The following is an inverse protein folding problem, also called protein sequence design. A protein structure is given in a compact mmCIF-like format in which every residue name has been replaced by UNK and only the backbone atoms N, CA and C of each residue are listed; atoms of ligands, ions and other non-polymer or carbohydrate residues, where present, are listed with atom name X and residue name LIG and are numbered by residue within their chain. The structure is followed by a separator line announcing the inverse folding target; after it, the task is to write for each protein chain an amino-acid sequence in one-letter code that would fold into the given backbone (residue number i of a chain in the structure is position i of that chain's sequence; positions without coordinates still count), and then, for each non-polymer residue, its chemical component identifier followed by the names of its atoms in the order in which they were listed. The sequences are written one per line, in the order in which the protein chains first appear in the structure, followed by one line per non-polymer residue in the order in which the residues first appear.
data_IF_311158754786
#
_entry.id   IF_311158754786
#
_cell.length_a   1.000
_cell.length_b   1.000
_cell.length_c   1.000
_cell.angle_alpha   90.00
_cell.angle_beta   90.00
_cell.angle_gamma   90.00
#
_symmetry.space_group_name_H-M   'P 1'
#
loop_
_entity.id
_entity.type
_entity.pdbx_description
1 polymer ?
#
# COMPACT_ATOMS: atom_id res chain seq x y z
N UNK A 1 -2.83 -16.46 -13.45
CA UNK A 1 -2.27 -17.68 -12.06
C UNK A 1 -2.12 -16.53 -10.73
N UNK A 2 -2.40 -17.52 -10.11
CA UNK A 2 -2.41 -16.66 -8.44
C UNK A 2 -1.22 -16.50 -8.04
N UNK A 3 -0.96 -15.05 -7.56
CA UNK A 3 0.49 -14.72 -6.69
C UNK A 3 0.83 -16.06 -5.70
N UNK A 4 1.78 -16.29 -5.20
CA UNK A 4 2.46 -17.32 -4.35
C UNK A 4 2.35 -16.39 -2.66
N UNK A 5 1.53 -16.64 -1.96
CA UNK A 5 1.59 -15.81 -1.09
C UNK A 5 2.87 -16.02 0.17
N UNK A 6 3.01 -14.77 0.38
CA UNK A 6 3.97 -14.54 1.58
C UNK A 6 3.55 -15.20 2.95
N UNK A 7 4.39 -15.81 3.57
CA UNK A 7 4.12 -15.91 4.84
C UNK A 7 4.48 -14.92 6.12
N UNK A 8 3.30 -15.02 6.70
CA UNK A 8 3.27 -14.00 7.90
C UNK A 8 5.18 -13.92 8.58
N UNK A 9 5.17 -15.32 9.07
CA UNK A 9 6.64 -15.30 9.48
C UNK A 9 7.72 -14.85 8.45
N UNK A 10 8.06 -14.34 7.09
CA UNK A 10 8.60 -14.35 6.31
C UNK A 10 8.58 -12.83 6.18
N UNK A 11 7.31 -12.55 6.26
CA UNK A 11 6.93 -11.05 6.54
C UNK A 11 7.16 -10.11 7.27
N UNK A 12 7.05 -10.77 8.01
CA UNK A 12 7.37 -9.98 9.94
C UNK A 12 9.00 -9.96 9.82
N UNK A 13 9.53 -11.13 9.46
CA UNK A 13 10.79 -10.75 9.30
C UNK A 13 11.17 -9.99 8.51
N UNK A 14 10.87 -9.70 7.67
CA UNK A 14 11.66 -8.64 6.84
C UNK A 14 11.29 -7.13 6.97
N UNK A 15 9.88 -6.53 7.68
CA UNK A 15 9.93 -5.67 8.84
C UNK A 15 10.64 -5.70 9.67
N UNK A 16 11.06 -6.43 10.59
CA UNK A 16 12.63 -6.65 11.47
C UNK A 16 13.42 -6.12 10.58
N UNK A 17 13.73 -5.49 9.32
CA UNK A 17 15.14 -6.13 8.60
C UNK A 17 15.07 -5.09 7.67
N UNK A 18 14.59 -3.70 7.19
CA UNK A 18 13.96 -3.26 6.42
C UNK A 18 15.58 -3.06 5.55
N UNK A 19 16.74 -2.76 5.82
CA UNK A 19 17.37 -2.67 5.36
C UNK A 19 18.11 -3.38 4.68
N UNK A 20 18.26 -5.01 4.81
CA UNK A 20 18.15 -6.03 3.34
C UNK A 20 16.98 -6.52 3.19
N UNK A 21 16.05 -6.16 3.65
CA UNK A 21 14.90 -6.94 3.32
C UNK A 21 13.76 -6.20 2.88
N UNK A 22 13.69 -5.11 2.10
CA UNK A 22 12.68 -3.86 2.30
C UNK A 22 11.69 -4.32 1.33
N UNK A 23 12.25 -4.86 0.09
CA UNK A 23 11.12 -5.46 -1.35
C UNK A 23 10.13 -6.62 -0.56
N UNK A 24 10.53 -7.59 0.03
CA UNK A 24 9.92 -8.32 0.89
C UNK A 24 8.75 -7.48 1.89
N UNK A 25 9.27 -6.36 2.50
CA UNK A 25 8.49 -5.81 3.55
C UNK A 25 7.86 -5.08 2.89
N UNK A 26 7.88 -4.59 2.26
CA UNK A 26 6.88 -3.41 0.75
C UNK A 26 5.78 -4.75 0.27
N UNK A 27 6.25 -5.72 -0.26
CA UNK A 27 5.49 -6.91 -1.19
C UNK A 27 4.36 -7.16 0.15
N UNK A 28 5.23 -7.70 1.56
CA UNK A 28 3.96 -8.05 2.38
C UNK A 28 2.88 -7.28 2.73
N UNK A 29 3.51 -6.20 3.32
CA UNK A 29 2.21 -5.57 3.67
C UNK A 29 1.60 -4.89 2.50
N UNK A 30 1.90 -4.72 1.20
CA UNK A 30 0.87 -4.67 -0.06
C UNK A 30 -0.38 -5.93 0.11
N UNK A 31 0.36 -7.36 0.64
CA UNK A 31 -0.65 -8.19 0.74
C UNK A 31 -1.36 -8.07 1.97
N UNK A 32 -1.53 -7.59 2.83
CA UNK A 32 -1.86 -7.65 3.95
C UNK A 32 -2.95 -6.34 4.00
N UNK A 33 -2.60 -5.24 3.31
CA UNK A 33 -3.77 -4.60 2.56
C UNK A 33 -4.61 -4.81 1.83
N UNK A 34 -4.73 -5.80 0.74
CA UNK A 34 -5.26 -6.21 -0.28
C UNK A 34 -6.05 -7.48 0.49
N UNK A 35 -5.89 -8.02 1.57
CA UNK A 35 -6.21 -9.39 2.20
C UNK A 35 -7.32 -8.25 3.29
N UNK A 36 -6.89 -7.24 3.97
CA UNK A 36 -8.06 -6.74 4.72
C UNK A 36 -9.06 -5.86 4.39
N UNK A 37 -8.66 -5.06 3.10
CA UNK A 37 -9.38 -4.07 2.13
C UNK A 37 -9.50 -4.21 0.34
N UNK A 38 -9.98 -5.77 0.07
CA UNK A 38 -10.38 -6.18 -0.75
C UNK A 38 -10.99 -4.87 -1.87
N UNK A 39 -10.91 -4.88 -2.83
CA UNK A 39 -11.50 -4.25 -3.71
C UNK A 39 -10.79 -3.75 -5.20
N UNK A 40 -11.59 -3.35 -6.02
CA UNK A 40 -10.85 -2.45 -7.33
C UNK A 40 -11.28 -0.89 -7.41
N UNK A 41 -11.41 -0.11 -6.27
CA UNK A 41 -11.87 1.09 -6.48
C UNK A 41 -10.76 2.08 -6.82
N UNK A 42 -9.82 1.81 -5.66
CA UNK A 42 -8.00 2.42 -5.92
C UNK A 42 -6.84 1.71 -5.98
N UNK A 43 -6.10 1.94 -6.75
CA UNK A 43 -5.07 0.99 -6.97
C UNK A 43 -3.81 1.88 -6.31
N UNK A 44 -3.24 1.20 -5.40
CA UNK A 44 -1.86 1.40 -4.54
C UNK A 44 -0.77 0.89 -5.30
N UNK A 45 0.20 1.84 -5.41
CA UNK A 45 1.41 1.53 -6.21
C UNK A 45 2.44 2.27 -5.26
N UNK A 46 3.59 1.25 -5.26
CA UNK A 46 4.93 1.49 -4.91
C UNK A 46 6.07 0.70 -5.52
N UNK A 47 6.31 2.03 -6.85
CA UNK A 47 7.14 0.94 -7.30
C UNK A 47 8.41 0.83 -6.92
N UNK A 48 9.46 0.33 -7.11
CA UNK A 48 9.33 -0.82 -8.14
C UNK A 48 8.86 -2.14 -7.64
N UNK A 49 8.34 -1.84 -6.32
CA UNK A 49 8.30 -3.40 -5.72
C UNK A 49 6.69 -3.81 -6.07
N UNK A 50 5.43 -3.33 -6.72
CA UNK A 50 4.22 -3.84 -6.72
C UNK A 50 3.26 -3.04 -6.77
N UNK A 51 1.82 -3.69 -7.20
CA UNK A 51 0.75 -2.32 -7.06
C UNK A 51 -0.50 -3.51 -6.64
N UNK A 52 -1.50 -2.80 -5.92
CA UNK A 52 -2.74 -3.88 -5.41
C UNK A 52 -3.87 -2.81 -5.71
N UNK A 53 -4.82 -3.60 -6.07
CA UNK A 53 -6.21 -2.81 -6.02
C UNK A 53 -6.73 -3.17 -4.35
N UNK A 54 -7.86 -1.85 -3.96
CA UNK A 54 -7.93 -1.93 -2.63
C UNK A 54 -9.10 -1.09 -2.62
N UNK A 55 -10.18 -1.52 -1.49
CA UNK A 55 -11.70 -1.16 -1.64
C UNK A 55 -12.54 -1.45 -2.33
N UNK A 56 -13.52 -2.01 -1.64
CA UNK A 56 -14.47 -2.63 -2.62
C UNK A 56 -15.66 -1.06 -2.61
N UNK A 57 -16.92 -1.42 -3.73
CA UNK A 57 -17.42 -0.39 -3.76
C UNK A 57 -18.36 -0.06 -4.88
N UNK A 58 -17.09 0.02 -5.94
CA UNK A 58 -17.33 0.22 -7.50
C UNK A 58 -17.32 -1.22 -8.15
N UNK A 59 -18.10 -1.23 -9.02
CA UNK A 59 -17.80 -2.20 -10.46
C UNK A 59 -16.47 -1.83 -10.78
N UNK A 60 -15.42 -2.33 -10.53
CA UNK A 60 -14.33 -2.11 -11.44
C UNK A 60 -14.41 -3.62 -12.59
N UNK A 61 -14.54 -3.28 -13.72
CA UNK A 61 -14.50 -4.46 -14.94
C UNK A 61 -12.95 -4.65 -14.97
N UNK A 62 -12.26 -3.94 -15.37
CA UNK A 62 -10.86 -4.58 -16.26
C UNK A 62 -10.14 -2.92 -15.93
N UNK A 63 -8.47 -3.40 -16.29
CA UNK A 63 -7.78 -2.65 -16.05
C UNK A 63 -7.55 -1.73 -15.10
N UNK A 64 -6.89 -0.50 -14.76
CA UNK A 64 -6.10 -0.22 -13.58
C UNK A 64 -7.88 0.82 -13.60
N UNK A 65 -7.98 1.02 -11.82
CA UNK A 65 -9.35 1.71 -11.79
C UNK A 65 -8.86 3.01 -12.03
N UNK A 66 -9.66 4.17 -11.72
CA UNK A 66 -9.48 5.76 -11.81
C UNK A 66 -9.31 6.48 -11.01
N UNK A 67 -9.09 5.84 -9.48
CA UNK A 67 -7.99 6.00 -8.75
C UNK A 67 -6.90 5.52 -8.64
N UNK A 68 -5.74 6.50 -8.24
CA UNK A 68 -4.09 5.67 -8.02
C UNK A 68 -4.19 6.60 -7.19
N UNK A 69 -2.87 5.71 -6.00
CA UNK A 69 -2.42 6.60 -5.25
C UNK A 69 -1.02 5.98 -5.95
N UNK A 70 0.34 6.25 -5.47
CA UNK A 70 1.67 6.73 -5.61
C UNK A 70 2.66 6.71 -4.83
N UNK A 71 3.32 6.23 -3.90
CA UNK A 71 4.71 6.44 -3.44
C UNK A 71 6.02 5.82 -3.45
N UNK A 72 6.65 6.02 -3.19
CA UNK A 72 8.21 5.34 -3.29
C UNK A 72 7.64 4.33 -2.07
N UNK A 73 8.67 3.45 -1.75
CA UNK A 73 8.75 2.65 -0.83
C UNK A 73 9.21 3.42 0.51
N UNK A 74 9.94 4.34 0.47
CA UNK A 74 10.25 4.97 1.73
C UNK A 74 9.34 5.79 2.48
N UNK A 75 8.76 6.10 1.57
CA UNK A 75 7.25 6.81 1.77
C UNK A 75 6.49 6.28 2.02
N UNK A 76 6.22 5.24 1.59
CA UNK A 76 4.94 3.89 2.24
C UNK A 76 5.29 3.20 3.03
N UNK A 77 6.39 2.91 3.79
CA UNK A 77 7.15 2.05 5.20
C UNK A 77 6.32 3.36 6.18
N UNK A 78 7.42 5.04 5.66
CA UNK A 78 6.85 5.72 6.40
C UNK A 78 5.02 6.02 7.06
N UNK A 79 4.48 5.93 6.23
CA UNK A 79 2.98 5.89 6.15
C UNK A 79 2.97 4.62 6.93
N UNK A 80 2.97 4.09 6.65
CA UNK A 80 2.33 2.63 7.67
C UNK A 80 2.56 2.65 8.92
N UNK A 81 3.94 2.91 9.42
CA UNK A 81 4.64 2.87 10.25
C UNK A 81 3.92 4.05 11.39
N UNK A 82 3.67 5.02 10.99
CA UNK A 82 2.96 6.32 11.37
C UNK A 82 4.18 7.64 11.16
N UNK A 83 5.07 7.08 11.32
CA UNK A 83 6.19 8.53 10.69
C UNK A 83 5.97 9.33 10.07
N UNK A 84 5.21 9.55 9.72
CA UNK A 84 4.89 10.15 8.14
C UNK A 84 3.11 10.04 8.27
N UNK A 85 2.47 11.58 7.78
CA UNK A 85 1.07 11.49 7.58
C UNK A 85 0.54 11.23 6.31
N UNK A 86 -0.50 11.27 5.98
CA UNK A 86 -0.95 11.06 4.49
C UNK A 86 -1.01 12.54 3.85
N UNK A 87 -1.60 13.56 5.28
CA UNK A 87 -1.15 15.09 4.57
C UNK A 87 0.17 15.76 4.05
N UNK A 88 0.96 15.26 5.29
CA UNK A 88 2.24 15.34 5.45
C UNK A 88 3.25 14.97 4.00
N UNK A 89 2.80 13.80 3.18
CA UNK A 89 3.12 12.69 2.09
C UNK A 89 2.86 14.04 0.81
N UNK A 90 1.64 13.81 1.33
CA UNK A 90 0.54 14.65 -0.07
C UNK A 90 0.84 16.42 -0.22
N UNK A 91 1.15 16.80 0.77
CA UNK A 91 1.69 18.64 0.80
C UNK A 91 2.96 18.54 0.12
N UNK A 92 3.69 17.94 0.62
CA UNK A 92 5.16 17.38 0.10
C UNK A 92 5.43 17.24 -1.70
N UNK A 93 4.33 16.38 -1.71
CA UNK A 93 4.01 16.16 -3.55
C UNK A 93 5.24 14.64 -3.50
N UNK A 94 5.54 13.94 -2.45
CA UNK A 94 5.75 12.64 -1.63
C UNK A 94 4.97 11.24 -2.34
N UNK A 95 3.66 11.96 -2.39
CA UNK A 95 2.57 10.88 -2.41
C UNK A 95 1.91 11.66 -3.29
N UNK A 96 1.02 10.75 -4.33
CA UNK A 96 0.62 11.13 -5.79
C UNK A 96 -0.81 10.80 -5.75
N UNK A 97 -2.00 11.43 -5.44
CA UNK A 97 -3.03 10.80 -5.90
C UNK A 97 -4.31 11.36 -6.56
N UNK A 98 -4.36 10.57 -7.70
CA UNK A 98 -5.59 11.00 -8.05
C UNK A 98 -6.93 10.52 -8.51
N UNK A 99 -7.93 10.96 -9.25
CA UNK A 99 -9.03 10.84 -9.03
C UNK A 99 -9.81 10.59 -7.32
N UNK A 100 -11.47 10.74 -7.66
CA UNK A 100 -12.70 11.30 -6.91
C UNK A 100 -12.40 10.88 -5.38
N UNK A 101 -11.85 8.91 -5.16
CA UNK A 101 -11.91 8.36 -4.77
C UNK A 101 -10.63 7.75 -3.99
N UNK A 102 -9.78 8.34 -4.64
CA UNK A 102 -8.38 8.29 -4.49
C UNK A 102 -7.95 8.37 -2.85
N UNK A 103 -8.58 9.39 -2.04
CA UNK A 103 -8.32 10.01 -0.70
C UNK A 103 -8.98 8.79 0.22
N UNK A 104 -9.75 8.08 0.03
CA UNK A 104 -9.90 6.94 0.73
C UNK A 104 -9.21 6.40 1.03
N UNK A 105 -7.95 5.83 0.90
CA UNK A 105 -6.95 5.26 0.93
C UNK A 105 -6.60 5.25 2.87
N UNK A 106 -6.56 7.05 2.60
CA UNK A 106 -5.98 7.96 3.83
C UNK A 106 -6.39 6.98 5.60
N UNK A 107 -7.15 6.48 5.62
CA UNK A 107 -8.36 5.91 6.87
C UNK A 107 -7.48 4.52 6.77
N UNK A 108 -6.78 4.29 5.79
CA UNK A 108 -5.69 3.03 6.36
C UNK A 108 -5.00 2.85 7.04
N UNK A 109 -4.21 3.44 7.13
CA UNK A 109 -3.06 4.22 7.60
C UNK A 109 -2.65 5.02 8.58
N UNK A 110 -2.34 5.03 9.99
CA UNK A 110 -1.35 4.24 10.11
C UNK A 110 -1.84 2.38 10.08
N UNK A 111 -1.16 1.52 9.60
CA UNK A 111 -1.51 0.11 10.01
C UNK A 111 -1.21 -0.19 11.47
N UNK A 112 -2.03 -0.88 12.20
CA UNK A 112 -1.76 -1.28 13.61
C UNK A 112 -1.11 -2.41 13.58
N UNK A 113 -0.28 -2.70 14.70
CA UNK A 113 0.45 -4.02 14.92
C UNK A 113 1.73 -4.39 13.92
N UNK A 114 2.03 -3.65 13.24
CA UNK A 114 3.40 -3.39 12.38
C UNK A 114 4.26 -3.03 12.96
N UNK A 115 4.32 -2.08 14.21
CA UNK A 115 5.75 -1.95 15.09
C UNK A 115 5.31 -2.11 16.62
#
# INVERSE_FOLDING_TARGET
MAKKRIPDEVGLAALQDLGNQEAMAVRYLLQQLETEHPGGTVELRVPPYGAVQLIGGLNHRRGTPPNVVELSAEHFLALILGDSTWDELSESGKLLASGTRAGQLRNLFPLPGVR
#
